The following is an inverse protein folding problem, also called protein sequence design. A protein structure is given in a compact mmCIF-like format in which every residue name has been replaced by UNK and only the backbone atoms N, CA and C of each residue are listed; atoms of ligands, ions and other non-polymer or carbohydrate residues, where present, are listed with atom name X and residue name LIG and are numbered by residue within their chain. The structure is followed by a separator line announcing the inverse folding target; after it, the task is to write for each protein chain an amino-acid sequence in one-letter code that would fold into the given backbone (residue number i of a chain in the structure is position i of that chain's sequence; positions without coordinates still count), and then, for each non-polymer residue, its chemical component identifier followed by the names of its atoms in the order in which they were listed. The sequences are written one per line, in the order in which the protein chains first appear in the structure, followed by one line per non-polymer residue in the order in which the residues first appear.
data_IF_675315249280
#
_entry.id   IF_675315249280
#
_cell.length_a   1.000
_cell.length_b   1.000
_cell.length_c   1.000
_cell.angle_alpha   90.00
_cell.angle_beta   90.00
_cell.angle_gamma   90.00
#
_symmetry.space_group_name_H-M   'P 1'
#
loop_
_entity.id
_entity.type
_entity.pdbx_description
1 polymer ?
#
# COMPACT_ATOMS: atom_id res chain seq x y z
N UNK A 1 -23.55 -3.11 -20.42
CA UNK A 1 -25.33 -3.24 -20.78
C UNK A 1 -25.74 -4.79 -21.07
N UNK A 2 -25.71 -5.52 -20.32
CA UNK A 2 -26.18 -6.82 -20.31
C UNK A 2 -27.26 -7.02 -20.68
N UNK A 3 -27.96 -6.17 -20.55
CA UNK A 3 -29.58 -6.28 -20.76
C UNK A 3 -29.96 -6.15 -22.49
N UNK A 4 -29.57 -5.51 -23.17
CA UNK A 4 -29.48 -5.67 -24.68
C UNK A 4 -29.13 -7.00 -25.16
N UNK A 5 -28.40 -7.65 -24.57
CA UNK A 5 -27.67 -9.09 -25.14
C UNK A 5 -29.01 -10.64 -24.27
N UNK A 6 -29.68 -9.95 -23.94
CA UNK A 6 -30.95 -11.39 -23.00
C UNK A 6 -30.11 -11.63 -21.91
N UNK A 7 -28.86 -11.27 -20.90
CA UNK A 7 -28.48 -11.78 -20.26
C UNK A 7 -28.99 -11.38 -18.50
N UNK A 8 -29.52 -12.03 -17.84
CA UNK A 8 -30.06 -11.67 -16.41
C UNK A 8 -28.97 -12.00 -15.53
N UNK A 9 -28.61 -11.39 -14.53
CA UNK A 9 -28.06 -11.65 -12.96
C UNK A 9 -28.86 -11.93 -12.09
N UNK A 10 -28.70 -12.54 -11.38
CA UNK A 10 -29.36 -12.78 -9.61
C UNK A 10 -28.09 -13.21 -8.36
N UNK A 11 -28.46 -12.16 -8.13
CA UNK A 11 -27.76 -12.08 -6.49
C UNK A 11 -28.32 -12.80 -5.42
N UNK A 12 -28.33 -13.55 -4.84
CA UNK A 12 -28.67 -15.15 -3.63
C UNK A 12 -27.84 -14.29 -2.34
N UNK A 13 -28.28 -13.59 -1.30
CA UNK A 13 -27.42 -13.44 -0.15
C UNK A 13 -28.31 -13.29 1.15
N UNK A 14 -27.62 -13.62 2.24
CA UNK A 14 -28.76 -13.95 3.83
C UNK A 14 -28.40 -11.96 4.10
N UNK A 15 -27.32 -11.77 3.51
CA UNK A 15 -27.23 -10.44 4.37
C UNK A 15 -27.08 -9.39 2.70
N UNK A 16 -27.81 -7.99 2.73
CA UNK A 16 -28.05 -6.86 1.55
C UNK A 16 -26.96 -6.43 1.66
N UNK A 17 -25.68 -6.51 3.17
CA UNK A 17 -24.67 -5.48 2.88
C UNK A 17 -23.26 -6.38 2.28
N UNK A 18 -23.51 -7.95 1.70
CA UNK A 18 -22.76 -8.60 0.81
C UNK A 18 -22.66 -8.11 -0.53
N UNK A 19 -23.34 -6.98 -0.94
CA UNK A 19 -23.34 -6.82 -2.02
C UNK A 19 -22.91 -4.87 -2.19
N UNK A 20 -22.36 -4.97 -2.86
CA UNK A 20 -21.99 -3.47 -3.12
C UNK A 20 -23.09 -2.40 -3.28
N UNK A 21 -23.13 -0.98 -2.91
CA UNK A 21 -24.12 -0.61 -3.55
C UNK A 21 -24.20 0.11 -5.00
N UNK A 22 -23.26 0.02 -5.78
CA UNK A 22 -22.82 0.52 -7.32
C UNK A 22 -23.63 -0.73 -8.01
N UNK A 23 -23.61 -1.48 -7.19
CA UNK A 23 -24.09 -3.47 -7.74
C UNK A 23 -25.67 -3.48 -7.40
N UNK A 24 -26.13 -2.76 -6.15
CA UNK A 24 -27.70 -2.93 -5.74
C UNK A 24 -28.24 -1.94 -6.56
N UNK A 25 -28.00 -0.62 -7.17
CA UNK A 25 -28.18 0.11 -7.83
C UNK A 25 -28.62 -0.19 -9.31
N UNK A 26 -27.98 -1.42 -9.68
CA UNK A 26 -28.48 -1.66 -10.99
C UNK A 26 -29.36 -2.99 -11.09
N UNK A 27 -29.71 -3.38 -9.85
CA UNK A 27 -30.69 -4.31 -9.49
C UNK A 27 -31.96 -3.70 -9.20
N UNK A 28 -32.88 -3.92 -10.62
CA UNK A 28 -34.09 -3.58 -10.76
C UNK A 28 -35.32 -4.32 -10.25
N UNK A 29 -35.14 -5.55 -10.07
CA UNK A 29 -36.19 -6.56 -9.34
C UNK A 29 -35.42 -6.98 -7.94
N UNK A 30 -36.14 -6.72 -7.36
CA UNK A 30 -35.98 -7.22 -5.39
C UNK A 30 -36.73 -8.10 -4.88
N UNK A 31 -36.32 -9.20 -4.26
CA UNK A 31 -37.23 -10.05 -4.28
C UNK A 31 -36.55 -10.14 -2.20
N UNK A 32 -37.33 -9.55 -1.64
CA UNK A 32 -36.53 -9.51 0.15
C UNK A 32 -37.66 -10.35 1.22
N UNK A 33 -36.77 -11.46 1.47
CA UNK A 33 -37.40 -12.06 2.53
C UNK A 33 -37.34 -11.96 3.84
N UNK A 34 -37.78 -11.95 4.75
CA UNK A 34 -37.94 -12.48 6.54
C UNK A 34 -36.42 -11.89 6.80
N UNK A 35 -35.52 -10.61 7.15
CA UNK A 35 -34.47 -9.99 7.72
C UNK A 35 -35.12 -9.80 9.20
N UNK A 36 -34.54 -10.07 10.03
CA UNK A 36 -34.55 -10.22 11.16
C UNK A 36 -33.12 -9.41 12.00
N UNK A 37 -33.03 -7.68 12.33
CA UNK A 37 -32.33 -7.56 12.95
C UNK A 37 -31.99 -7.19 14.67
N UNK A 38 -31.71 -7.99 15.06
CA UNK A 38 -31.07 -7.04 16.63
C UNK A 38 -30.30 -6.72 16.68
N UNK A 39 -29.11 -6.10 16.01
CA UNK A 39 -27.96 -5.50 16.27
C UNK A 39 -28.48 -4.07 15.61
N UNK A 40 -27.83 -2.89 16.04
CA UNK A 40 -27.66 -1.74 15.28
C UNK A 40 -27.86 -1.44 13.82
N UNK A 41 -26.34 -1.99 13.54
CA UNK A 41 -25.66 -2.49 12.45
C UNK A 41 -27.57 -3.13 11.64
N UNK A 42 -27.63 -4.38 12.09
CA UNK A 42 -28.68 -4.83 10.96
C UNK A 42 -30.05 -3.81 11.30
N UNK A 43 -30.13 -3.27 12.20
CA UNK A 43 -31.53 -2.36 11.93
C UNK A 43 -31.44 -0.95 10.80
N UNK A 44 -30.34 -0.45 11.05
CA UNK A 44 -29.53 0.18 9.81
C UNK A 44 -29.83 -0.69 8.41
N UNK A 45 -29.54 -1.74 8.03
CA UNK A 45 -29.58 -2.03 6.74
C UNK A 45 -30.68 -2.62 6.56
N UNK A 46 -31.92 -3.02 7.69
CA UNK A 46 -33.32 -3.14 7.49
C UNK A 46 -33.79 -1.75 7.03
N UNK A 47 -33.35 -1.04 7.59
CA UNK A 47 -34.13 0.02 7.30
C UNK A 47 -33.60 0.72 5.84
N UNK A 48 -32.69 0.19 5.54
CA UNK A 48 -32.14 0.43 3.77
C UNK A 48 -32.58 -0.21 3.04
N UNK A 49 -33.07 -1.40 3.26
CA UNK A 49 -33.13 -2.30 2.59
C UNK A 49 -34.98 -1.87 2.22
N UNK A 50 -35.63 -1.68 3.26
CA UNK A 50 -37.44 -1.19 3.40
C UNK A 50 -37.22 -0.17 2.31
N UNK A 51 -36.18 1.26 2.48
CA UNK A 51 -36.52 2.37 1.99
C UNK A 51 -35.65 2.00 -0.09
N UNK A 52 -35.73 0.92 -0.07
CA UNK A 52 -35.04 0.72 -1.40
C UNK A 52 -36.23 0.01 -1.85
N UNK A 53 -37.28 -0.24 -1.75
CA UNK A 53 -38.45 -0.34 -2.40
C UNK A 53 -39.06 0.83 -2.57
N UNK A 54 -40.48 0.31 -3.76
CA UNK A 54 -41.46 1.60 -4.02
C UNK A 54 -42.78 1.59 -3.37
N UNK A 55 -43.02 2.56 -2.23
CA UNK A 55 -43.81 2.46 -0.93
C UNK A 55 -45.09 1.92 -1.29
N UNK A 56 -45.96 1.14 -0.39
CA UNK A 56 -47.18 0.59 -0.75
C UNK A 56 -48.26 1.11 0.44
N UNK A 57 -48.76 2.20 0.35
CA UNK A 57 -50.15 2.32 0.96
C UNK A 57 -50.63 2.27 2.14
N UNK A 58 -50.82 0.63 1.48
CA UNK A 58 -51.73 -0.34 2.39
C UNK A 58 -50.88 -0.86 3.69
N UNK A 59 -49.65 -0.66 3.43
CA UNK A 59 -48.58 -1.60 4.97
C UNK A 59 -47.63 -0.70 4.79
N UNK A 60 -46.73 -0.24 6.20
CA UNK A 60 -45.65 -0.20 6.27
C UNK A 60 -44.24 -1.38 5.73
N UNK A 61 -43.33 -0.75 4.78
CA UNK A 61 -42.64 -1.41 4.44
C UNK A 61 -41.55 -2.18 5.84
N UNK A 62 -41.28 -1.26 6.49
CA UNK A 62 -39.63 -1.91 7.19
C UNK A 62 -40.45 -2.66 8.84
N UNK A 63 -41.78 -2.35 8.87
CA UNK A 63 -42.55 -3.54 9.76
C UNK A 63 -43.06 -4.66 9.38
N UNK A 64 -43.35 -4.17 8.03
CA UNK A 64 -43.96 -6.02 7.10
C UNK A 64 -42.72 -6.72 7.04
N UNK A 65 -41.34 -6.41 6.29
CA UNK A 65 -40.54 -7.05 7.04
C UNK A 65 -39.65 -7.99 7.94
N UNK A 66 -39.96 -7.16 8.60
CA UNK A 66 -39.90 -8.06 9.93
C UNK A 66 -41.06 -9.17 10.76
N UNK A 67 -41.63 -8.92 10.04
CA UNK A 67 -43.24 -9.91 10.13
C UNK A 67 -43.22 -11.06 9.70
N UNK A 68 -42.63 -10.92 7.81
CA UNK A 68 -42.78 -11.94 7.21
C UNK A 68 -42.34 -13.28 8.07
N UNK A 69 -43.10 -14.71 7.43
CA UNK A 69 -42.22 -15.56 7.76
C UNK A 69 -41.69 -16.71 6.60
N UNK A 70 -41.60 -17.88 6.58
CA UNK A 70 -41.13 -18.81 5.87
C UNK A 70 -41.90 -19.18 4.82
N UNK A 71 -41.28 -18.86 3.66
CA UNK A 71 -42.22 -18.98 2.17
C UNK A 71 -42.67 -17.55 2.06
N UNK A 72 -42.64 -16.68 2.91
CA UNK A 72 -43.33 -14.98 2.50
C UNK A 72 -41.84 -14.17 1.83
N UNK A 73 -41.94 -13.34 1.53
CA UNK A 73 -41.42 -12.18 0.78
C UNK A 73 -42.19 -11.21 0.18
N UNK A 74 -41.26 -10.25 0.20
CA UNK A 74 -41.54 -8.90 -0.20
C UNK A 74 -40.65 -9.16 -1.68
N UNK A 75 -41.87 -8.55 -2.31
CA UNK A 75 -41.54 -8.90 -3.93
C UNK A 75 -41.52 -7.22 -4.50
N UNK A 76 -41.20 -6.49 -5.51
CA UNK A 76 -41.27 -5.11 -6.23
C UNK A 76 -40.11 -6.06 -7.69
N UNK A 77 -40.94 -6.02 -8.79
CA UNK A 77 -40.33 -6.19 -10.25
C UNK A 77 -40.83 -5.02 -11.30
N UNK A 78 -39.77 -4.94 -12.29
CA UNK A 78 -40.02 -3.50 -13.13
C UNK A 78 -41.34 -4.04 -13.80
N UNK A 79 -41.72 -2.47 -14.27
CA UNK A 79 -43.07 -2.78 -14.89
C UNK A 79 -42.32 -2.65 -16.75
N UNK A 80 -43.30 -2.40 -17.48
CA UNK A 80 -43.07 -2.66 -19.30
C UNK A 80 -42.27 -1.49 -19.17
N UNK A 81 -41.98 -0.15 -18.83
CA UNK A 81 -40.98 0.78 -18.88
C UNK A 81 -40.19 0.59 -18.06
N UNK A 82 -39.75 -0.56 -17.21
CA UNK A 82 -38.41 -0.57 -16.25
C UNK A 82 -38.35 0.13 -14.94
N UNK A 83 -39.69 0.69 -14.27
CA UNK A 83 -39.73 1.31 -13.60
C UNK A 83 -40.36 0.44 -12.21
N UNK A 84 -39.75 -0.12 -10.89
CA UNK A 84 -40.35 -0.37 -9.98
C UNK A 84 -41.83 -0.61 -10.06
N UNK A 85 -42.48 -1.63 -9.42
CA UNK A 85 -43.79 -1.73 -8.99
C UNK A 85 -44.00 -1.72 -7.77
N UNK A 86 -44.89 -0.87 -7.07
CA UNK A 86 -45.50 -1.26 -5.84
C UNK A 86 -44.99 -2.40 -4.91
N UNK A 87 -44.24 -2.52 -4.20
CA UNK A 87 -44.27 -3.85 -2.93
C UNK A 87 -45.02 -4.50 -2.55
N UNK A 88 -45.21 -5.47 -2.85
CA UNK A 88 -45.94 -6.60 -2.65
C UNK A 88 -45.55 -7.50 -1.18
N UNK A 89 -46.56 -8.06 -0.04
CA UNK A 89 -46.43 -9.00 0.96
C UNK A 89 -46.75 -10.18 -0.45
N UNK A 90 -45.88 -11.42 -0.75
CA UNK A 90 -45.81 -12.71 -1.80
C UNK A 90 -45.81 -13.93 -0.65
N UNK A 91 -46.43 -14.60 -0.89
CA UNK A 91 -45.94 -15.87 -0.60
C UNK A 91 -45.46 -16.75 -2.02
N UNK A 92 -44.37 -17.10 -1.17
CA UNK A 92 -43.42 -17.73 -2.38
C UNK A 92 -43.54 -19.33 -2.50
N UNK A 93 -43.87 -19.97 -3.60
CA UNK A 93 -44.26 -21.21 -3.96
C UNK A 93 -43.04 -21.85 -3.42
N UNK A 94 -42.77 -23.12 -2.92
CA UNK A 94 -41.95 -23.31 -3.00
C UNK A 94 -41.42 -24.68 -3.93
N UNK A 95 -40.22 -24.81 -4.41
CA UNK A 95 -39.33 -25.06 -5.53
C UNK A 95 -40.13 -26.72 -5.83
N UNK A 96 -40.24 -27.59 -6.78
CA UNK A 96 -40.85 -28.85 -6.98
C UNK A 96 -39.25 -29.33 -7.04
N UNK A 97 -38.29 -29.33 -6.57
CA UNK A 97 -37.40 -29.72 -6.07
C UNK A 97 -37.04 -30.55 -4.88
N UNK A 98 -36.27 -31.55 -4.94
CA UNK A 98 -35.20 -32.39 -3.37
C UNK A 98 -34.75 -30.90 -2.98
N UNK A 99 -34.64 -30.74 -1.46
CA UNK A 99 -34.36 -30.57 -0.69
C UNK A 99 -33.14 -31.04 -0.43
N UNK A 100 -32.17 -30.55 -0.65
CA UNK A 100 -30.82 -31.76 -0.26
C UNK A 100 -29.81 -31.51 -1.24
N UNK A 101 -28.23 -31.87 -1.32
CA UNK A 101 -27.55 -32.00 -2.74
C UNK A 101 -27.99 -32.85 -3.00
N UNK A 102 -27.65 -33.17 -4.59
CA UNK A 102 -27.50 -34.37 -5.44
C UNK A 102 -26.91 -35.21 -4.86
N UNK A 103 -26.70 -36.32 -4.94
CA UNK A 103 -25.95 -37.57 -4.83
C UNK A 103 -24.58 -37.67 -6.18
N UNK A 104 -23.75 -37.88 -5.72
CA UNK A 104 -22.81 -38.44 -6.65
C UNK A 104 -23.58 -38.97 -7.99
N UNK A 105 -23.52 -40.06 -7.75
CA UNK A 105 -24.13 -40.90 -9.02
C UNK A 105 -25.14 -40.33 -9.61
N UNK A 106 -26.06 -39.99 -9.57
CA UNK A 106 -27.17 -38.93 -9.83
C UNK A 106 -26.81 -37.88 -10.64
N UNK A 107 -25.82 -37.02 -10.34
CA UNK A 107 -24.78 -35.94 -10.53
C UNK A 107 -23.94 -36.20 -12.20
N UNK A 108 -23.11 -37.43 -11.81
CA UNK A 108 -22.61 -38.02 -13.11
C UNK A 108 -23.75 -38.54 -14.12
N UNK A 109 -25.01 -39.28 -13.79
CA UNK A 109 -26.13 -39.56 -14.78
C UNK A 109 -26.60 -38.23 -15.77
N UNK A 110 -27.12 -37.33 -14.65
CA UNK A 110 -27.21 -35.90 -15.70
C UNK A 110 -26.38 -35.84 -16.68
N UNK A 111 -24.91 -35.95 -15.68
CA UNK A 111 -23.65 -34.46 -16.67
C UNK A 111 -23.58 -36.04 -17.98
N UNK A 112 -23.37 -37.34 -17.41
CA UNK A 112 -23.36 -37.84 -19.12
C UNK A 112 -24.67 -38.12 -19.96
N UNK A 113 -26.15 -37.17 -18.98
CA UNK A 113 -27.01 -37.25 -20.24
C UNK A 113 -26.96 -36.36 -20.96
N UNK A 114 -25.84 -34.87 -20.38
CA UNK A 114 -26.13 -33.80 -20.92
C UNK A 114 -26.08 -33.19 -22.33
N UNK A 115 -26.56 -32.65 -23.19
CA UNK A 115 -25.87 -32.42 -24.41
C UNK A 115 -24.62 -31.43 -24.75
N UNK A 116 -24.23 -31.07 -23.77
CA UNK A 116 -22.84 -29.88 -23.63
C UNK A 116 -22.06 -31.08 -22.51
N UNK A 117 -22.04 -32.34 -22.74
CA UNK A 117 -20.77 -33.23 -22.10
C UNK A 117 -20.12 -33.06 -22.84
N UNK A 118 -18.78 -32.92 -22.05
CA UNK A 118 -17.00 -33.07 -22.61
C UNK A 118 -16.89 -31.65 -23.08
N UNK A 119 -17.75 -30.61 -23.29
CA UNK A 119 -17.21 -29.39 -23.45
C UNK A 119 -17.08 -28.06 -21.94
N UNK A 120 -17.86 -28.31 -20.89
CA UNK A 120 -17.46 -28.18 -19.74
C UNK A 120 -16.66 -28.30 -18.47
N UNK A 121 -16.42 -29.99 -19.13
CA UNK A 121 -15.84 -30.79 -17.81
C UNK A 121 -14.81 -30.44 -17.39
N UNK A 122 -13.95 -29.74 -18.07
CA UNK A 122 -12.50 -29.29 -17.93
C UNK A 122 -12.45 -28.01 -17.19
N UNK A 123 -12.06 -28.37 -15.96
CA UNK A 123 -12.29 -26.99 -15.05
C UNK A 123 -11.05 -26.07 -15.67
N UNK A 124 -11.16 -24.95 -15.93
CA UNK A 124 -10.37 -23.70 -16.88
C UNK A 124 -10.34 -22.85 -15.69
N UNK A 125 -9.39 -22.77 -14.48
CA UNK A 125 -8.80 -21.73 -14.10
C UNK A 125 -7.80 -20.84 -14.82
N UNK A 126 -8.68 -19.73 -14.90
CA UNK A 126 -7.71 -18.70 -15.86
C UNK A 126 -7.52 -18.05 -14.21
N UNK A 127 -5.97 -17.22 -14.96
CA UNK A 127 -4.96 -16.28 -14.35
C UNK A 127 -6.42 -15.05 -13.72
N UNK A 128 -6.70 -14.57 -12.88
CA UNK A 128 -7.45 -13.59 -12.57
C UNK A 128 -7.07 -12.09 -12.94
N UNK A 129 -7.75 -11.19 -13.37
CA UNK A 129 -7.29 -9.48 -13.46
C UNK A 129 -6.41 -9.41 -12.23
N UNK A 130 -6.70 -9.93 -10.97
CA UNK A 130 -5.95 -9.43 -9.86
C UNK A 130 -4.40 -9.91 -9.84
N UNK A 131 -4.00 -11.66 -10.13
CA UNK A 131 -3.22 -11.92 -10.06
C UNK A 131 -2.20 -11.35 -11.18
N UNK A 132 -2.51 -10.78 -12.16
CA UNK A 132 -2.11 -9.90 -13.54
C UNK A 132 -1.28 -8.90 -13.80
N UNK A 133 -2.38 -7.94 -11.98
CA UNK A 133 -2.34 -6.83 -11.99
C UNK A 133 -0.96 -6.76 -10.68
N UNK A 134 -1.39 -7.68 -10.19
CA UNK A 134 0.04 -7.73 -8.82
C UNK A 134 0.69 -8.39 -9.58
N UNK A 135 1.11 -9.48 -10.45
CA UNK A 135 2.03 -9.42 -11.27
C UNK A 135 3.02 -8.41 -11.47
N UNK A 136 2.47 -7.77 -12.75
CA UNK A 136 2.74 -5.95 -13.05
C UNK A 136 2.73 -5.19 -12.19
N UNK A 137 2.53 -5.08 -11.09
CA UNK A 137 3.20 -4.23 -9.69
C UNK A 137 4.49 -4.62 -9.19
N UNK A 138 4.12 -5.83 -9.07
CA UNK A 138 5.89 -6.93 -9.10
C UNK A 138 7.24 -6.81 -9.72
N UNK A 139 6.78 -6.85 -11.07
CA UNK A 139 7.81 -6.03 -11.98
C UNK A 139 8.00 -4.59 -11.93
N UNK A 140 7.43 -3.61 -11.69
CA UNK A 140 7.52 -2.20 -11.67
C UNK A 140 7.97 -2.20 -10.23
N UNK A 141 7.97 -2.62 -9.13
CA UNK A 141 8.80 -2.63 -8.16
C UNK A 141 10.53 -3.03 -7.91
N UNK A 142 10.41 -3.87 -8.57
CA UNK A 142 12.04 -5.09 -9.02
C UNK A 142 12.54 -3.98 -9.59
N UNK A 143 11.86 -3.65 -10.60
CA UNK A 143 12.51 -2.44 -11.74
C UNK A 143 13.11 -1.42 -11.21
N UNK A 144 12.48 -0.91 -10.23
CA UNK A 144 12.39 0.60 -9.38
C UNK A 144 13.59 0.00 -8.45
N UNK A 145 13.30 -1.14 -7.80
CA UNK A 145 14.42 -1.37 -6.47
C UNK A 145 16.32 -1.85 -7.26
N UNK A 146 16.12 -2.26 -8.52
CA UNK A 146 17.48 -2.62 -9.15
C UNK A 146 18.00 -1.40 -9.76
N UNK A 147 17.33 0.14 -10.25
CA UNK A 147 17.50 1.39 -10.31
C UNK A 147 18.13 2.28 -9.14
N UNK A 148 17.35 1.65 -8.15
CA UNK A 148 18.19 2.38 -6.49
C UNK A 148 19.62 1.76 -6.32
N UNK A 149 19.19 0.64 -5.99
CA UNK A 149 20.80 -0.23 -6.11
C UNK A 149 21.91 0.41 -6.78
N UNK A 150 21.92 0.37 -7.92
CA UNK A 150 22.66 0.21 -9.35
C UNK A 150 22.72 2.38 -8.59
N UNK A 151 21.69 3.07 -8.72
CA UNK A 151 22.28 4.59 -8.61
C UNK A 151 23.30 4.66 -6.91
N UNK A 152 22.57 3.77 -6.06
CA UNK A 152 23.42 3.63 -4.53
C UNK A 152 24.72 3.25 -4.60
N UNK A 153 25.14 2.27 -6.03
CA UNK A 153 26.50 1.25 -6.11
C UNK A 153 27.35 3.08 -6.94
N UNK A 154 26.52 3.45 -7.87
CA UNK A 154 27.46 4.85 -8.85
C UNK A 154 28.00 5.62 -7.64
N UNK A 155 27.05 6.38 -6.21
CA UNK A 155 27.32 7.23 -5.61
C UNK A 155 28.76 6.75 -4.78
N UNK A 156 28.35 5.52 -4.40
CA UNK A 156 29.29 5.05 -3.57
C UNK A 156 30.34 4.78 -4.15
N UNK A 157 30.57 4.21 -5.42
CA UNK A 157 31.95 4.44 -6.18
C UNK A 157 32.49 5.61 -6.46
N UNK A 158 31.80 6.76 -6.62
CA UNK A 158 32.00 7.78 -6.82
C UNK A 158 32.41 8.56 -5.22
N UNK A 159 31.99 8.36 -4.49
CA UNK A 159 32.64 8.82 -3.43
C UNK A 159 33.60 8.16 -2.97
N UNK A 160 34.06 6.82 -3.32
CA UNK A 160 35.25 6.15 -3.20
C UNK A 160 36.26 6.59 -3.80
N UNK A 161 36.08 6.93 -4.92
CA UNK A 161 36.85 7.82 -5.84
C UNK A 161 37.03 9.22 -5.44
N UNK A 162 36.66 9.90 -5.15
CA UNK A 162 37.09 11.40 -4.48
C UNK A 162 37.98 10.77 -3.47
N UNK A 163 37.46 10.04 -2.08
CA UNK A 163 38.28 9.88 -1.14
C UNK A 163 39.79 9.39 -1.48
N UNK A 164 39.48 8.44 -2.40
CA UNK A 164 40.88 7.78 -3.11
C UNK A 164 41.84 9.07 -3.67
N UNK A 165 41.60 9.87 -4.44
CA UNK A 165 41.87 11.02 -4.78
C UNK A 165 42.08 12.01 -3.92
N UNK A 166 41.90 12.01 -2.99
CA UNK A 166 42.47 13.07 -1.75
C UNK A 166 43.56 12.60 -1.15
N UNK A 167 43.04 11.53 -0.67
CA UNK A 167 44.05 10.63 -0.13
C UNK A 167 45.82 10.49 -1.29
N UNK A 168 45.51 10.48 -2.34
CA UNK A 168 46.70 10.46 -2.49
C UNK A 168 46.83 12.04 -3.19
N UNK A 169 46.50 13.08 -3.11
CA UNK A 169 46.96 14.40 -2.80
C UNK A 169 47.45 14.82 -1.82
N UNK A 170 47.23 14.02 -0.55
CA UNK A 170 47.50 14.25 0.67
C UNK A 170 48.98 13.39 0.90
N UNK A 171 49.15 12.26 0.36
CA UNK A 171 50.37 11.62 0.21
C UNK A 171 51.38 12.60 -0.35
N UNK A 172 51.18 13.25 -1.70
CA UNK A 172 51.85 13.82 -2.69
C UNK A 172 52.62 14.95 -1.88
N UNK A 173 51.36 15.60 -1.41
CA UNK A 173 52.09 16.86 0.02
C UNK A 173 52.55 16.69 0.80
N UNK A 174 52.40 15.54 1.57
CA UNK A 174 53.43 15.09 2.58
C UNK A 174 54.61 14.52 2.21
N UNK A 175 54.77 14.17 0.98
CA UNK A 175 56.52 13.54 0.55
C UNK A 175 56.81 15.18 -0.09
N UNK A 176 56.42 16.31 -0.26
CA UNK A 176 56.66 17.33 -0.91
C UNK A 176 57.49 18.43 0.57
N UNK A 177 56.83 17.71 1.39
CA UNK A 177 57.08 18.69 2.89
C UNK A 177 57.99 17.60 3.22
N UNK A 178 58.49 16.69 3.15
CA UNK A 178 59.80 15.88 3.51
C UNK A 178 61.01 16.07 2.47
N UNK A 179 61.01 16.47 1.48
CA UNK A 179 61.58 16.66 0.74
C UNK A 179 62.36 18.05 0.62
N UNK A 180 61.19 19.05 0.88
CA UNK A 180 61.66 20.37 1.03
C UNK A 180 62.16 20.59 2.53
N UNK A 181 62.26 19.22 3.84
CA UNK A 181 62.50 19.51 4.71
C UNK A 181 64.35 18.78 4.51
N UNK A 182 64.49 17.79 3.74
CA UNK A 182 65.75 17.02 3.55
C UNK A 182 66.57 18.28 2.89
N UNK A 183 66.12 19.54 1.82
CA UNK A 183 66.43 20.21 1.20
C UNK A 183 67.30 21.25 2.17
N UNK A 184 65.95 21.84 3.29
CA UNK A 184 66.51 22.47 4.19
C UNK A 184 67.68 22.32 4.98
N UNK A 185 67.37 20.95 5.38
CA UNK A 185 68.51 20.13 6.24
C UNK A 185 70.29 20.09 5.65
N UNK A 186 70.12 19.82 4.66
CA UNK A 186 71.03 19.87 3.45
C UNK A 186 71.42 21.32 2.99
N UNK A 187 70.56 22.01 3.01
CA UNK A 187 71.63 23.29 2.78
C UNK A 187 71.61 23.93 4.21
N UNK A 188 71.19 23.55 5.43
CA UNK A 188 72.01 23.68 6.58
C UNK A 188 73.58 23.10 6.74
N UNK A 189 73.52 22.03 6.23
CA UNK A 189 75.02 21.53 6.31
C UNK A 189 75.58 22.10 5.43
N UNK A 190 75.91 22.58 4.51
CA UNK A 190 76.75 23.20 3.67
C UNK A 190 76.90 24.48 3.41
N UNK A 191 76.58 25.21 4.54
CA UNK A 191 76.62 26.59 4.83
C UNK A 191 77.71 26.89 5.81
N UNK A 192 78.93 27.61 5.37
CA UNK A 192 79.89 27.46 6.78
C UNK A 192 79.39 28.50 7.88
N UNK A 193 80.47 28.17 8.89
CA UNK A 193 80.09 28.51 10.31
C UNK A 193 80.25 30.08 10.45
N UNK A 194 78.93 30.64 10.83
CA UNK A 194 78.50 31.77 11.26
C UNK A 194 78.03 32.14 12.14
N UNK A 195 79.14 33.21 13.63
CA UNK A 195 78.83 33.33 14.75
C UNK A 195 77.77 33.73 15.10
N UNK A 196 77.42 32.95 16.81
CA UNK A 196 76.17 33.16 16.87
C UNK A 196 75.45 34.38 17.26
N UNK A 197 74.43 34.65 16.56
CA UNK A 197 73.35 35.56 16.73
C UNK A 197 72.98 35.91 18.12
N UNK A 198 72.87 36.62 19.08
CA UNK A 198 72.61 36.78 20.17
C UNK A 198 70.78 36.92 19.99
N UNK A 199 70.69 36.02 21.21
CA UNK A 199 68.92 35.57 20.92
C UNK A 199 68.74 36.89 21.65
N UNK A 200 67.87 37.38 21.00
CA UNK A 200 67.39 38.53 21.39
C UNK A 200 65.80 37.98 21.98
N UNK A 201 65.32 38.24 23.51
CA UNK A 201 64.71 38.28 24.02
C UNK A 201 63.14 39.06 24.12
N UNK A 202 62.73 39.53 23.28
CA UNK A 202 61.34 40.07 22.89
C UNK A 202 60.58 39.26 22.06
N UNK A 203 59.66 38.82 22.70
CA UNK A 203 58.11 38.53 21.83
C UNK A 203 57.78 39.32 21.50
N UNK A 204 57.34 39.52 19.93
CA UNK A 204 56.87 39.92 19.12
C UNK A 204 55.36 39.86 19.40
N UNK A 205 54.14 41.33 19.53
CA UNK A 205 52.49 40.77 20.25
C UNK A 205 51.77 40.21 19.08
N UNK A 206 52.42 39.69 18.09
CA UNK A 206 51.74 38.81 17.02
C UNK A 206 51.87 37.25 17.07
N UNK A 207 53.13 36.64 17.61
CA UNK A 207 53.59 35.15 18.04
C UNK A 207 52.85 34.81 19.00
N UNK A 208 52.45 35.99 20.23
CA UNK A 208 51.48 35.15 21.41
C UNK A 208 50.23 35.34 21.01
N UNK A 209 49.51 36.24 20.33
CA UNK A 209 48.32 36.09 19.59
C UNK A 209 48.04 34.73 19.02
N UNK A 210 48.82 34.18 18.39
CA UNK A 210 48.32 33.02 17.72
C UNK A 210 48.49 31.80 18.10
N UNK A 211 49.09 31.48 19.24
CA UNK A 211 49.47 30.68 20.40
C UNK A 211 48.32 30.60 21.45
N UNK A 212 47.55 31.44 21.50
CA UNK A 212 46.39 31.00 22.65
C UNK A 212 44.93 30.88 22.04
N UNK A 213 45.29 31.44 20.70
CA UNK A 213 43.75 30.59 20.22
C UNK A 213 43.60 29.03 19.68
N UNK A 214 44.40 28.62 19.42
CA UNK A 214 44.94 27.05 19.78
C UNK A 214 44.48 26.32 21.11
N UNK A 215 44.61 26.78 22.12
CA UNK A 215 44.05 26.02 23.42
C UNK A 215 42.62 26.14 23.75
N UNK A 216 41.76 26.69 23.18
CA UNK A 216 40.48 27.46 24.14
C UNK A 216 39.47 27.35 22.88
N UNK A 217 39.35 26.38 21.69
CA UNK A 217 38.61 25.99 20.90
C UNK A 217 38.73 24.52 20.61
N UNK A 218 38.60 23.70 21.90
CA UNK A 218 39.15 21.99 21.87
C UNK A 218 37.67 21.43 22.47
N UNK A 219 37.09 22.35 23.66
CA UNK A 219 36.13 21.15 24.40
C UNK A 219 35.05 21.82 24.86
N UNK A 220 34.16 21.99 23.54
CA UNK A 220 32.94 22.91 24.09
C UNK A 220 31.57 22.35 22.73
N UNK A 221 32.45 22.74 21.58
CA UNK A 221 31.40 22.31 20.13
C UNK A 221 30.83 21.07 20.03
N UNK A 222 31.61 19.72 20.59
CA UNK A 222 31.08 18.80 20.72
C UNK A 222 29.81 18.21 21.28
N UNK A 223 29.13 18.97 22.47
CA UNK A 223 28.03 18.67 23.43
C UNK A 223 26.32 19.42 22.66
N UNK A 224 26.68 20.49 21.98
CA UNK A 224 25.08 20.42 21.55
C UNK A 224 24.84 20.20 20.18
N UNK A 225 25.57 19.33 19.55
CA UNK A 225 25.39 18.83 17.77
C UNK A 225 24.90 17.75 18.48
N UNK A 226 25.00 17.02 19.10
CA UNK A 226 24.43 15.32 19.63
C UNK A 226 23.88 15.49 19.85
N UNK A 227 22.71 16.82 21.06
CA UNK A 227 21.34 17.03 21.21
C UNK A 227 20.87 17.30 20.47
N UNK A 228 21.08 17.63 19.25
CA UNK A 228 20.09 18.34 18.14
C UNK A 228 19.89 17.13 17.35
N UNK A 229 20.25 16.40 17.22
CA UNK A 229 20.27 15.18 16.50
C UNK A 229 19.24 14.02 16.74
N UNK A 230 19.30 13.84 18.12
CA UNK A 230 18.34 12.77 18.69
C UNK A 230 17.35 12.99 19.49
N UNK A 231 16.49 14.42 20.17
CA UNK A 231 15.61 14.58 20.64
C UNK A 231 14.75 14.66 19.52
N UNK A 232 14.48 14.25 18.10
CA UNK A 232 13.00 14.28 17.51
C UNK A 232 11.80 13.38 17.47
N UNK A 233 12.20 12.20 18.49
CA UNK A 233 11.22 11.23 18.43
C UNK A 233 11.00 10.53 20.14
N UNK A 234 9.81 12.06 20.13
CA UNK A 234 8.80 11.21 21.13
C UNK A 234 7.81 12.28 21.20
N UNK A 235 6.54 11.88 20.51
CA UNK A 235 5.00 12.49 20.30
C UNK A 235 3.91 11.21 20.57
N UNK A 236 4.00 10.76 21.77
CA UNK A 236 2.97 10.03 21.70
C UNK A 236 2.20 10.46 23.45
#
# INVERSE_FOLDING_TARGET
LIRSKGVGVYFVTQNPADIPDSVLAQLGNRIQHALRAYTPSEQKGLKAASESFRPNPAFDTAEAIQGLGVGEALVSTLDEKGAPNIVGRTAIRPPNSRLGPATDAERAQIIAASPVRGLYETVVDRESAEEILAARRGEADQAAAETRLADARAKADAAAAKDAEKAAAAREKEQARMQAQYEREAARSRAPARAPARRSTRETPIEAATKSVLRTAGSTITRELLRGLLGGLKRR
#
